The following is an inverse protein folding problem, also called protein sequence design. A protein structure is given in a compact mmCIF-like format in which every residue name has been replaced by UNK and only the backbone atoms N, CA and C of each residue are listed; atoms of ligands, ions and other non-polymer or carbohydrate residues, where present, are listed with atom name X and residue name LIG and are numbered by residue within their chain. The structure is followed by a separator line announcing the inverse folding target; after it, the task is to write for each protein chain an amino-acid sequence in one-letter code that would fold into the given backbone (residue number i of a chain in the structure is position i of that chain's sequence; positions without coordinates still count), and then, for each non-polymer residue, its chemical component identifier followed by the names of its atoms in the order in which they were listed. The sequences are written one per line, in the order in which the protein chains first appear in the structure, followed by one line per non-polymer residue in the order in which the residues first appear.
data_IF_842894496156
#
_entry.id   IF_842894496156
#
_cell.length_a   1.000
_cell.length_b   1.000
_cell.length_c   1.000
_cell.angle_alpha   90.00
_cell.angle_beta   90.00
_cell.angle_gamma   90.00
#
_symmetry.space_group_name_H-M   'P 1'
#
loop_
_entity.id
_entity.type
_entity.pdbx_description
1 polymer ?
#
# COMPACT_ATOMS: atom_id res chain seq x y z
N UNK A 1 0.68 -17.72 21.54
CA UNK A 1 1.12 -15.87 21.04
C UNK A 1 0.24 -15.91 19.80
N UNK A 2 -1.00 -15.22 20.02
CA UNK A 2 -2.30 -15.02 19.48
C UNK A 2 -1.86 -13.39 18.09
N UNK A 3 -1.11 -14.50 17.12
CA UNK A 3 -0.88 -13.33 16.26
C UNK A 3 -2.43 -12.59 16.24
N UNK A 4 -2.78 -11.75 16.67
CA UNK A 4 -4.03 -10.91 15.83
C UNK A 4 -3.09 -10.05 14.69
N UNK A 5 -3.58 -10.42 13.17
CA UNK A 5 -3.57 -10.25 12.10
C UNK A 5 -3.63 -8.68 11.95
N UNK A 6 -2.61 -7.65 11.98
CA UNK A 6 -3.27 -6.37 12.07
C UNK A 6 -3.21 -6.05 10.80
N UNK A 7 -4.62 -5.32 10.55
CA UNK A 7 -5.38 -4.54 9.74
C UNK A 7 -4.03 -4.52 8.38
N UNK A 8 -3.06 -4.09 8.73
CA UNK A 8 -2.22 -3.45 7.62
C UNK A 8 -1.72 -4.70 6.39
N UNK A 9 -1.70 -5.84 7.19
CA UNK A 9 -1.23 -7.17 7.13
C UNK A 9 -2.42 -7.83 6.17
N UNK A 10 -3.64 -7.25 6.96
CA UNK A 10 -4.25 -7.94 5.81
C UNK A 10 -4.74 -7.26 4.05
N UNK A 11 -4.74 -5.89 4.73
CA UNK A 11 -4.41 -4.74 3.41
C UNK A 11 -3.48 -5.47 2.37
N UNK A 12 -2.66 -5.77 3.03
CA UNK A 12 -0.85 -5.79 2.32
C UNK A 12 -1.78 -6.68 0.97
N UNK A 13 -1.97 -8.28 1.89
CA UNK A 13 -1.95 -9.50 1.33
C UNK A 13 -2.89 -9.48 -0.08
N UNK A 14 -4.48 -8.44 0.49
CA UNK A 14 -5.34 -8.53 -0.82
C UNK A 14 -4.74 -7.47 -1.50
N UNK A 15 -4.17 -6.14 -1.76
CA UNK A 15 -3.95 -5.39 -2.63
C UNK A 15 -2.45 -6.48 -3.39
N UNK A 16 -1.95 -6.80 -2.67
CA UNK A 16 -0.75 -8.20 -3.72
C UNK A 16 -1.82 -9.16 -4.76
N UNK A 17 -3.16 -9.72 -4.80
CA UNK A 17 -3.47 -10.15 -5.29
C UNK A 17 -3.62 -9.42 -6.90
N UNK A 18 -3.93 -8.03 -6.57
CA UNK A 18 -4.05 -7.23 -7.75
C UNK A 18 -2.76 -6.42 -7.89
N UNK A 19 -2.30 -6.74 -8.89
CA UNK A 19 -0.89 -6.05 -9.32
C UNK A 19 -1.42 -4.73 -10.17
N UNK A 20 -1.89 -4.30 -10.84
CA UNK A 20 -2.41 -3.16 -11.68
C UNK A 20 -2.36 -2.36 -10.55
N UNK A 21 -2.90 -2.56 -8.73
CA UNK A 21 -2.89 -1.22 -8.18
C UNK A 21 -1.75 -0.70 -7.41
N UNK A 22 -0.28 -1.61 -7.76
CA UNK A 22 1.03 -1.20 -7.32
C UNK A 22 1.92 -0.88 -8.38
N UNK A 23 2.18 -1.96 -9.20
CA UNK A 23 2.81 -2.24 -10.59
C UNK A 23 2.70 -1.33 -11.51
N UNK A 24 3.36 -0.59 -11.61
CA UNK A 24 3.47 0.50 -13.09
C UNK A 24 3.33 0.22 -14.35
N UNK A 25 3.91 -1.03 -14.60
CA UNK A 25 4.16 -1.75 -15.93
C UNK A 25 3.17 -2.52 -16.31
N UNK A 26 2.03 -2.89 -15.58
CA UNK A 26 1.08 -3.22 -15.75
C UNK A 26 -0.19 -2.08 -16.99
N UNK A 27 -0.07 -2.67 -18.09
CA UNK A 27 -1.57 -2.32 -18.90
C UNK A 27 -2.41 -2.00 -18.21
N UNK A 28 -2.98 -2.75 -17.27
CA UNK A 28 -4.35 -2.10 -16.39
C UNK A 28 -4.18 -1.15 -15.82
N UNK A 29 -2.98 -0.93 -15.27
CA UNK A 29 -2.53 -0.16 -14.09
C UNK A 29 -3.13 1.89 -14.60
N UNK A 30 -3.17 1.92 -15.85
CA UNK A 30 -4.10 3.37 -16.51
C UNK A 30 -5.52 2.99 -16.62
N UNK A 31 -6.45 1.88 -16.23
CA UNK A 31 -7.73 1.74 -16.19
C UNK A 31 -8.10 2.08 -14.94
N UNK A 32 -8.80 3.46 -15.14
CA UNK A 32 -9.25 3.92 -13.33
C UNK A 32 -10.21 3.21 -13.27
N UNK A 33 -11.29 2.36 -14.13
CA UNK A 33 -12.53 1.02 -13.51
C UNK A 33 -11.74 -0.17 -13.09
N UNK A 34 -10.34 -0.54 -13.17
CA UNK A 34 -10.70 -1.71 -12.64
C UNK A 34 -9.68 -1.42 -11.29
N UNK A 35 -8.85 -0.23 -11.08
CA UNK A 35 -8.40 -0.07 -9.87
C UNK A 35 -9.35 0.17 -9.21
N UNK A 36 -10.65 0.89 -9.61
CA UNK A 36 -11.77 1.32 -8.55
C UNK A 36 -12.42 -0.08 -8.18
N UNK A 37 -12.53 -1.09 -9.25
CA UNK A 37 -13.30 -2.38 -9.14
C UNK A 37 -12.12 -2.88 -7.77
N UNK A 38 -11.36 -2.98 -7.96
CA UNK A 38 -10.10 -3.82 -7.11
C UNK A 38 -9.98 -3.39 -5.57
N UNK A 39 -10.27 -2.12 -5.61
CA UNK A 39 -10.61 -1.19 -4.27
C UNK A 39 -11.84 -1.79 -3.68
N UNK A 40 -12.99 -1.79 -4.27
CA UNK A 40 -13.69 -1.78 -3.93
C UNK A 40 -13.97 -3.77 -3.48
N UNK A 41 -13.46 -4.54 -4.06
CA UNK A 41 -13.34 -6.15 -3.44
C UNK A 41 -12.71 -5.68 -2.63
N UNK A 42 -11.39 -5.17 -2.58
CA UNK A 42 -10.54 -5.17 -1.04
C UNK A 42 -11.27 -4.70 -0.22
N UNK A 43 -12.27 -3.25 -0.62
CA UNK A 43 -13.06 -3.36 0.85
C UNK A 43 -14.64 -3.55 1.40
N UNK A 44 -14.75 -4.82 0.19
CA UNK A 44 -16.00 -5.83 0.68
C UNK A 44 -15.41 -6.78 1.58
N UNK A 45 -14.17 -7.63 1.11
CA UNK A 45 -13.46 -8.58 1.60
C UNK A 45 -12.69 -8.22 2.82
N UNK A 46 -12.69 -6.79 3.64
CA UNK A 46 -12.42 -6.46 5.17
C UNK A 46 -13.38 -5.83 5.60
N UNK A 47 -13.98 -6.04 5.03
CA UNK A 47 -15.63 -5.24 5.85
C UNK A 47 -15.24 -3.88 5.91
N UNK A 48 -14.77 -3.13 5.05
CA UNK A 48 -14.46 -1.76 5.34
C UNK A 48 -14.48 -1.26 3.69
N UNK A 49 -14.38 0.55 3.86
CA UNK A 49 -15.02 1.52 3.23
C UNK A 49 -13.59 1.37 2.00
N UNK A 50 -13.48 0.97 0.91
CA UNK A 50 -12.56 1.08 -0.03
C UNK A 50 -11.46 2.43 0.16
N UNK A 51 -12.10 3.50 0.49
CA UNK A 51 -11.24 4.68 0.38
C UNK A 51 -10.44 4.90 1.75
N UNK A 52 -10.50 4.19 2.79
CA UNK A 52 -10.18 3.50 3.80
C UNK A 52 -8.72 2.97 3.65
N UNK A 53 -9.20 1.90 2.75
CA UNK A 53 -8.11 0.70 2.60
C UNK A 53 -7.05 1.52 1.69
N UNK A 54 -7.99 2.46 0.69
CA UNK A 54 -6.79 2.94 -0.04
C UNK A 54 -5.99 4.04 0.65
N UNK A 55 -6.64 5.27 1.10
CA UNK A 55 -5.56 5.84 2.41
C UNK A 55 -4.41 5.33 3.17
N UNK A 56 -5.13 3.96 3.84
CA UNK A 56 -4.15 3.14 4.72
C UNK A 56 -2.73 2.91 3.62
N UNK A 57 -3.14 2.28 2.39
CA UNK A 57 -2.45 1.58 1.62
C UNK A 57 -0.87 2.86 1.36
N UNK A 58 -1.80 3.65 0.54
CA UNK A 58 -0.89 4.46 0.07
C UNK A 58 0.14 4.98 1.24
N UNK A 59 0.05 4.98 2.51
CA UNK A 59 0.59 5.43 4.11
C UNK A 59 1.64 4.96 3.74
N UNK A 60 1.10 3.08 4.09
CA UNK A 60 2.41 2.12 4.21
C UNK A 60 3.27 2.19 2.95
N UNK A 61 2.95 2.69 1.78
CA UNK A 61 3.64 2.42 0.74
C UNK A 61 4.70 3.59 1.18
N UNK A 62 3.83 4.76 1.59
CA UNK A 62 4.97 5.85 1.30
C UNK A 62 6.11 5.90 2.89
N UNK A 63 5.41 5.42 4.05
CA UNK A 63 6.45 4.92 5.18
C UNK A 63 7.05 3.66 4.64
N UNK A 64 7.05 2.87 3.80
CA UNK A 64 8.42 1.66 3.30
C UNK A 64 8.93 2.50 2.36
N UNK A 65 8.93 3.55 1.54
CA UNK A 65 9.64 4.28 0.44
C UNK A 65 10.33 5.34 1.05
N UNK A 66 9.93 5.84 2.35
CA UNK A 66 11.08 6.70 3.26
C UNK A 66 11.89 5.76 3.51
N UNK A 67 11.22 4.69 3.91
CA UNK A 67 12.35 3.77 5.03
C UNK A 67 13.48 3.52 4.22
N UNK A 68 13.21 3.11 3.15
CA UNK A 68 13.90 2.57 2.08
C UNK A 68 14.81 3.73 1.34
N UNK A 69 14.70 4.93 1.68
CA UNK A 69 15.13 5.67 1.01
C UNK A 69 16.02 6.17 1.98
N UNK A 70 15.57 6.27 3.15
CA UNK A 70 16.71 6.28 4.74
C UNK A 70 17.76 5.01 4.38
N UNK A 71 17.40 4.12 4.25
CA UNK A 71 18.19 3.18 4.01
C UNK A 71 19.12 2.68 3.16
N UNK A 72 18.91 3.59 1.96
CA UNK A 72 20.02 3.87 0.47
C UNK A 72 20.49 5.02 1.10
N UNK A 73 20.21 5.81 1.65
CA UNK A 73 20.90 7.03 2.15
C UNK A 73 22.21 6.93 2.57
N UNK A 74 23.22 7.09 2.02
CA UNK A 74 24.88 7.07 3.11
C UNK A 74 24.63 7.81 4.44
N UNK A 75 24.46 7.21 5.85
CA UNK A 75 24.20 8.11 6.97
C UNK A 75 25.64 9.53 6.68
N UNK A 76 24.57 10.51 6.57
CA UNK A 76 25.32 11.71 5.89
C UNK A 76 24.76 12.74 6.43
N UNK A 77 24.69 12.99 7.33
CA UNK A 77 24.54 14.52 7.92
C UNK A 77 23.59 14.59 8.71
N UNK A 78 23.26 14.42 10.20
CA UNK A 78 23.17 15.55 11.31
C UNK A 78 22.88 16.71 10.90
N UNK A 79 22.08 17.54 11.50
CA UNK A 79 21.91 18.87 12.15
C UNK A 79 22.62 20.15 10.78
N UNK A 80 21.75 20.78 10.64
CA UNK A 80 21.76 23.05 10.47
C UNK A 80 20.95 23.34 10.69
N UNK A 81 21.28 23.84 12.09
CA UNK A 81 20.99 25.07 12.77
C UNK A 81 19.36 25.44 12.48
#
# INVERSE_FOLDING_TARGET
MSMSICFDEVLISEVQKYPHLYDLSDANHKNRLMRENAWQQIGFAMERNADNCKERFKYLRDKYRKEKNLMNLPSGSQQQI
#
